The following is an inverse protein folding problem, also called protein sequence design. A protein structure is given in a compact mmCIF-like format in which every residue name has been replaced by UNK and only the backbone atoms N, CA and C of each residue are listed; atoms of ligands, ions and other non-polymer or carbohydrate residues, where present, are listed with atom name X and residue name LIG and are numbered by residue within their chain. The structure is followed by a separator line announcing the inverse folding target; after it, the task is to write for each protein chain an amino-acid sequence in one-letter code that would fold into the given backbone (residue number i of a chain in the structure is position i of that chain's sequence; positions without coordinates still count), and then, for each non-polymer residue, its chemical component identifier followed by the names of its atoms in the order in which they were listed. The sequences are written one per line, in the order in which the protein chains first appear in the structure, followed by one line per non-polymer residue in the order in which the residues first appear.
data_IF_150222537731
#
_entry.id   IF_150222537731
#
_cell.length_a   1.000
_cell.length_b   1.000
_cell.length_c   1.000
_cell.angle_alpha   90.00
_cell.angle_beta   90.00
_cell.angle_gamma   90.00
#
_symmetry.space_group_name_H-M   'P 1'
#
loop_
_entity.id
_entity.type
_entity.pdbx_description
1 polymer ?
#
# COMPACT_ATOMS: atom_id res chain seq x y z
N UNK A 1 -1.28 6.59 2.03
CA UNK A 1 -1.96 5.01 1.97
C UNK A 1 -3.43 5.48 2.18
N UNK A 2 -4.17 4.57 1.39
CA UNK A 2 -5.35 4.63 1.48
C UNK A 2 -6.06 2.86 1.59
N UNK A 3 -6.43 2.70 2.73
CA UNK A 3 -6.96 1.36 3.76
C UNK A 3 -8.28 0.97 2.39
N UNK A 4 -8.32 2.00 2.43
CA UNK A 4 -9.99 1.77 0.94
C UNK A 4 -9.69 0.93 -0.26
N UNK A 5 -8.47 1.41 -0.94
CA UNK A 5 -8.09 1.35 -2.09
C UNK A 5 -6.86 0.37 -1.95
N UNK A 6 -5.91 0.27 -1.21
CA UNK A 6 -5.06 -0.61 -1.21
C UNK A 6 -4.85 -1.79 0.34
N UNK A 7 -4.66 -2.29 0.01
CA UNK A 7 -4.34 -3.54 0.70
C UNK A 7 -2.96 -3.60 1.31
N UNK A 8 -2.18 -3.59 2.11
CA UNK A 8 -1.22 -3.51 2.60
C UNK A 8 -1.24 -5.28 2.90
N UNK A 9 -0.58 -5.96 2.44
CA UNK A 9 -0.17 -7.38 2.64
C UNK A 9 1.53 -7.87 3.12
N UNK A 10 2.43 -6.66 3.24
CA UNK A 10 3.66 -6.71 3.89
C UNK A 10 4.42 -5.49 4.04
N UNK A 11 5.11 -5.30 5.49
CA UNK A 11 5.46 -3.82 5.65
C UNK A 11 7.04 -3.76 5.02
N UNK A 12 7.49 -3.13 4.67
CA UNK A 12 9.35 -3.16 3.91
C UNK A 12 10.24 -2.15 4.91
N UNK A 13 11.37 -2.15 5.21
CA UNK A 13 11.98 -1.29 5.74
C UNK A 13 12.53 0.02 4.35
N UNK A 14 11.89 0.74 5.13
CA UNK A 14 12.15 2.34 3.93
C UNK A 14 12.72 3.45 4.58
N UNK A 15 13.32 4.38 4.21
CA UNK A 15 13.61 5.91 4.20
C UNK A 15 12.15 7.03 4.68
N UNK A 16 11.09 5.87 3.71
CA UNK A 16 9.64 6.92 3.76
C UNK A 16 9.02 7.22 5.05
N UNK A 17 7.95 7.54 5.22
CA UNK A 17 7.47 8.01 6.30
C UNK A 17 6.34 6.60 6.40
N UNK A 18 6.32 6.31 7.80
CA UNK A 18 5.49 4.98 7.76
C UNK A 18 4.12 5.48 7.29
N UNK A 19 3.54 4.09 7.13
CA UNK A 19 2.38 4.04 6.13
C UNK A 19 2.71 4.76 4.57
N UNK A 20 3.51 4.61 3.94
CA UNK A 20 3.80 5.35 2.84
C UNK A 20 3.47 3.87 1.85
N UNK A 21 2.95 4.08 0.76
CA UNK A 21 3.34 2.77 -0.28
C UNK A 21 4.75 3.10 -0.19
N UNK A 22 5.84 1.93 -0.65
CA UNK A 22 6.55 1.46 -1.10
C UNK A 22 6.79 0.98 -2.60
N UNK A 23 5.94 -0.15 -2.55
CA UNK A 23 6.02 -0.72 -3.66
C UNK A 23 4.79 -1.14 -4.00
N UNK A 24 3.90 -1.36 -5.37
CA UNK A 24 2.82 -1.87 -6.01
C UNK A 24 2.85 -3.34 -6.28
N UNK A 25 2.62 -4.29 -5.33
CA UNK A 25 3.38 -5.97 -5.74
C UNK A 25 1.67 -6.16 -7.26
N UNK A 26 0.61 -5.52 -7.35
CA UNK A 26 -0.47 -5.75 -7.84
C UNK A 26 -1.37 -4.79 -8.08
N UNK A 27 -1.79 -4.26 -8.60
CA UNK A 27 -2.59 -3.03 -9.63
C UNK A 27 -3.82 -3.80 -8.69
N UNK A 28 -4.50 -2.40 -8.24
CA UNK A 28 -5.59 -2.44 -8.27
C UNK A 28 -6.90 -2.27 -9.05
N UNK A 29 -7.94 -2.81 -9.07
CA UNK A 29 -8.67 -1.82 -10.28
C UNK A 29 -10.23 -0.95 -9.45
N UNK A 30 -10.21 -0.26 -10.05
CA UNK A 30 -11.77 0.44 -9.32
C UNK A 30 -12.86 1.37 -10.87
N UNK A 31 -14.05 0.98 -10.58
CA UNK A 31 -14.68 1.51 -11.76
C UNK A 31 -15.53 2.48 -10.94
N UNK A 32 -15.38 3.48 -11.36
CA UNK A 32 -15.43 5.32 -10.79
C UNK A 32 -15.01 5.02 -9.62
N UNK A 33 -16.19 5.49 -8.46
CA UNK A 33 -16.10 5.43 -7.44
C UNK A 33 -15.89 3.85 -6.57
N UNK A 34 -16.06 3.03 -7.21
CA UNK A 34 -15.96 1.40 -6.73
C UNK A 34 -15.19 1.28 -6.46
N UNK A 35 -14.34 0.85 -5.53
CA UNK A 35 -13.35 -0.72 -5.36
C UNK A 35 -13.31 -1.69 -5.98
N UNK A 36 -13.41 -2.43 -7.19
CA UNK A 36 -13.33 -3.71 -7.42
C UNK A 36 -12.41 -4.83 -7.09
N UNK A 37 -11.16 -4.27 -7.01
CA UNK A 37 -10.62 -5.15 -6.20
C UNK A 37 -9.43 -4.17 -5.44
N UNK A 38 -8.88 -4.10 -4.55
CA UNK A 38 -7.75 -3.27 -3.83
C UNK A 38 -6.86 -3.95 -4.39
N UNK A 39 -5.59 -3.01 -4.70
CA UNK A 39 -4.35 -2.72 -5.04
C UNK A 39 -3.25 -3.78 -3.91
N UNK A 40 -2.60 -4.67 -4.05
CA UNK A 40 -1.79 -5.08 -3.08
C UNK A 40 -0.57 -4.42 -3.29
N UNK A 41 -0.25 -3.83 -2.38
CA UNK A 41 1.38 -2.99 -1.95
C UNK A 41 1.88 -3.18 -0.75
N UNK A 42 3.10 -2.80 -0.54
CA UNK A 42 3.98 -3.20 0.35
C UNK A 42 4.28 -1.68 1.14
N UNK A 43 3.80 -1.24 2.29
CA UNK A 43 4.11 -0.08 2.93
C UNK A 43 5.16 -0.14 3.70
N UNK A 44 5.69 1.26 3.79
CA UNK A 44 6.85 1.46 4.80
C UNK A 44 6.72 1.31 6.12
N UNK A 45 7.24 0.71 6.65
CA UNK A 45 7.82 0.59 8.75
C UNK A 45 9.06 1.43 8.77
N UNK A 46 8.72 2.32 9.84
CA UNK A 46 9.91 2.92 10.40
C UNK A 46 11.09 1.66 10.17
N UNK A 47 12.49 2.63 10.23
CA UNK A 47 13.75 1.54 10.47
C UNK A 47 14.27 1.94 11.92
N UNK A 48 13.57 0.55 12.46
CA UNK A 48 14.06 0.97 13.93
C UNK A 48 15.63 0.82 13.85
N UNK A 49 17.08 1.70 14.21
CA UNK A 49 17.61 2.11 13.99
C UNK A 49 18.08 0.70 15.48
#
# INVERSE_FOLDING_TARGET
FDPTRHQAITTVESEQAPNTVVTVMQKGYCLHDRVLRPALVAVAKARES
#
